data_IF_564931448539
#
_entry.id   IF_564931448539
#
_cell.length_a   1.000
_cell.length_b   1.000
_cell.length_c   1.000
_cell.angle_alpha   90.00
_cell.angle_beta   90.00
_cell.angle_gamma   90.00
#
_symmetry.space_group_name_H-M   'P 1'
#
loop_
_entity.id
_entity.type
_entity.pdbx_description
1 polymer ?
#
# COMPACT_ATOMS: atom_id res chain seq x y z
N UNK A 1 -39.61 -9.10 0.59
CA UNK A 1 -38.34 -9.43 -0.38
C UNK A 1 -37.89 -8.34 -0.35
N UNK A 2 -36.23 -8.32 0.30
CA UNK A 2 -35.53 -6.81 -0.06
C UNK A 2 -34.38 -7.41 -1.22
N UNK A 3 -34.88 -6.34 -2.26
CA UNK A 3 -34.32 -6.33 -3.51
C UNK A 3 -33.24 -5.57 -3.41
N UNK A 4 -31.52 -6.03 -3.55
CA UNK A 4 -30.42 -5.48 -3.97
C UNK A 4 -30.49 -5.05 -4.78
N UNK A 5 -30.53 -3.12 -4.77
CA UNK A 5 -30.22 -2.38 -5.51
C UNK A 5 -28.77 -1.81 -5.90
N UNK A 6 -28.44 -1.13 -6.73
CA UNK A 6 -27.43 -1.08 -7.33
C UNK A 6 -26.26 -0.38 -6.60
N UNK A 7 -26.84 0.40 -5.31
CA UNK A 7 -26.33 1.20 -4.92
C UNK A 7 -25.93 -0.06 -3.59
N UNK A 8 -26.56 -0.32 -3.14
CA UNK A 8 -26.27 -1.89 -1.76
C UNK A 8 -25.20 -2.61 -2.21
N UNK A 9 -25.46 -3.16 -4.00
CA UNK A 9 -24.29 -4.43 -4.78
C UNK A 9 -23.02 -3.64 -4.55
N UNK A 10 -23.02 -2.02 -4.66
CA UNK A 10 -21.67 -1.26 -4.88
C UNK A 10 -20.93 -1.23 -3.44
N UNK A 11 -21.81 -0.86 -2.21
CA UNK A 11 -21.56 -0.93 -1.06
C UNK A 11 -20.71 -2.36 -0.61
N UNK A 12 -21.72 -3.51 -1.00
CA UNK A 12 -21.44 -4.56 -0.39
C UNK A 12 -20.07 -5.39 -1.33
N UNK A 13 -19.82 -4.87 -2.65
CA UNK A 13 -18.36 -4.99 -3.58
C UNK A 13 -17.66 -4.02 -2.90
N UNK A 14 -17.72 -3.25 -2.44
CA UNK A 14 -16.76 -2.21 -1.58
C UNK A 14 -16.12 -2.33 -0.15
N UNK A 15 -17.24 -2.91 0.59
CA UNK A 15 -16.80 -3.29 2.05
C UNK A 15 -15.50 -5.03 1.55
N UNK A 16 -16.63 -6.08 0.63
CA UNK A 16 -15.53 -6.89 0.76
C UNK A 16 -14.36 -6.84 0.21
N UNK A 17 -13.85 -6.06 -1.16
CA UNK A 17 -12.62 -5.54 -1.36
C UNK A 17 -11.69 -4.66 -0.50
N UNK A 18 -12.29 -3.66 0.76
CA UNK A 18 -11.63 -3.25 1.68
C UNK A 18 -10.52 -3.58 2.03
N UNK A 19 -10.58 -4.49 2.88
CA UNK A 19 -9.03 -5.33 3.34
C UNK A 19 -8.61 -6.01 2.37
N UNK A 20 -9.00 -6.73 1.34
CA UNK A 20 -8.10 -6.82 0.61
C UNK A 20 -7.55 -6.23 -0.21
N UNK A 21 -7.82 -5.66 -1.08
CA UNK A 21 -7.13 -4.06 -1.69
C UNK A 21 -6.26 -3.42 -0.51
N UNK A 22 -6.05 -3.15 0.70
CA UNK A 22 -5.64 -2.45 0.99
C UNK A 22 -4.31 -3.60 1.29
N UNK A 23 -4.16 -4.50 1.37
CA UNK A 23 -2.87 -5.54 1.91
C UNK A 23 -2.10 -5.42 0.57
N UNK A 24 -3.11 -5.63 -0.69
CA UNK A 24 -2.01 -5.65 -1.97
C UNK A 24 -1.72 -4.63 -2.43
N UNK A 25 -2.22 -3.58 -2.03
CA UNK A 25 -1.28 -2.13 -2.54
C UNK A 25 -0.43 -1.90 -1.21
N UNK A 26 -0.34 -2.24 -0.13
CA UNK A 26 0.71 -2.64 0.82
C UNK A 26 1.85 -3.05 0.24
N UNK A 27 1.57 -4.44 0.02
CA UNK A 27 2.57 -5.28 -0.33
C UNK A 27 3.45 -4.56 -1.77
N UNK A 28 2.39 -4.06 -2.94
CA UNK A 28 2.89 -3.75 -4.41
C UNK A 28 3.57 -2.64 -3.41
N UNK A 29 3.60 -1.64 -2.66
CA UNK A 29 4.28 -0.40 -2.13
C UNK A 29 5.52 -1.11 -1.68
N UNK A 30 5.66 -2.20 -0.88
CA UNK A 30 6.50 -2.68 -0.26
C UNK A 30 7.80 -3.21 -1.18
N UNK A 31 7.23 -4.09 -2.63
CA UNK A 31 8.09 -4.12 -3.79
C UNK A 31 8.67 -3.36 -4.77
N UNK A 32 7.50 -2.46 -4.58
CA UNK A 32 8.00 -1.47 -5.94
C UNK A 32 8.36 0.06 -5.82
N UNK A 33 8.30 0.19 -4.37
CA UNK A 33 8.16 1.73 -4.05
C UNK A 33 9.57 1.58 -3.64
N UNK A 34 10.76 2.31 -4.19
CA UNK A 34 12.09 2.06 -3.04
C UNK A 34 12.42 2.59 -1.77
N UNK A 35 12.48 1.39 -1.43
CA UNK A 35 12.40 1.48 0.57
C UNK A 35 14.16 2.29 0.43
N UNK A 36 13.83 3.07 0.29
CA UNK A 36 14.86 4.43 0.59
C UNK A 36 15.92 3.74 1.97
N UNK A 37 16.56 3.15 1.39
CA UNK A 37 18.04 2.82 2.22
C UNK A 37 19.02 4.31 2.19
N UNK A 38 17.87 5.57 2.33
CA UNK A 38 18.62 6.74 2.47
C UNK A 38 18.47 6.19 3.97
N UNK A 39 20.16 5.62 4.30
CA UNK A 39 20.13 5.83 5.86
C UNK A 39 21.10 6.59 5.96
N UNK A 40 20.51 7.65 7.06
CA UNK A 40 20.98 9.01 7.46
C UNK A 40 21.61 8.29 8.96
N UNK A 41 22.76 8.92 8.48
CA UNK A 41 23.85 8.31 9.39
C UNK A 41 23.36 9.42 10.95
N UNK A 42 24.05 8.85 12.08
CA UNK A 42 24.11 10.21 13.42
C UNK A 42 23.70 11.46 12.54
N UNK A 43 24.63 12.20 12.15
CA UNK A 43 24.92 13.12 11.74
C UNK A 43 23.74 13.49 10.40
N UNK A 44 22.67 13.15 10.06
CA UNK A 44 21.63 13.30 9.61
C UNK A 44 21.77 13.62 8.23
N UNK A 45 23.05 13.11 7.39
CA UNK A 45 23.81 13.23 6.15
C UNK A 45 23.22 11.26 5.28
N UNK A 46 22.89 11.70 4.02
CA UNK A 46 22.49 10.25 3.59
C UNK A 46 23.77 9.50 3.26
N UNK A 47 23.71 8.61 3.22
CA UNK A 47 24.63 7.22 3.48
C UNK A 47 24.42 6.93 1.85
N UNK A 48 24.72 7.31 0.83
CA UNK A 48 25.26 6.95 -0.22
C UNK A 48 26.31 5.30 0.06
N UNK A 49 25.54 4.61 -0.70
CA UNK A 49 26.38 3.07 -0.20
C UNK A 49 26.79 3.41 -1.67
N UNK A 50 28.16 4.26 -2.31
CA UNK A 50 28.81 4.40 -3.03
C UNK A 50 29.66 3.28 -3.30
N UNK A 51 29.34 2.10 -3.75
CA UNK A 51 30.31 1.01 -4.44
C UNK A 51 31.38 0.24 -3.82
N UNK A 52 30.59 -0.89 -3.80
CA UNK A 52 31.69 -2.12 -4.26
C UNK A 52 30.82 -3.07 -4.63
#
# INVERSE_FOLDING_TARGET
MVTPDTALWLAGIGIALAVPLTFMVANWVRKHVDHGEMRFGPDGKVIEDDKD
#
